data_IF_027085979905
#
_entry.id   IF_027085979905
#
_cell.length_a   1.000
_cell.length_b   1.000
_cell.length_c   1.000
_cell.angle_alpha   90.00
_cell.angle_beta   90.00
_cell.angle_gamma   90.00
#
_symmetry.space_group_name_H-M   'P 1'
#
loop_
_entity.id
_entity.type
_entity.pdbx_description
1 polymer ?
#
# COMPACT_ATOMS: atom_id res chain seq x y z
N UNK A 1 19.11 -15.19 -29.95
CA UNK A 1 18.06 -13.64 -30.76
C UNK A 1 17.27 -13.95 -29.56
N UNK A 2 17.18 -12.95 -28.36
CA UNK A 2 16.52 -12.63 -27.19
C UNK A 2 15.22 -11.45 -28.07
N UNK A 3 14.13 -12.64 -28.13
CA UNK A 3 12.99 -12.03 -28.56
C UNK A 3 12.33 -11.06 -27.29
N UNK A 4 12.02 -9.76 -27.76
CA UNK A 4 11.75 -8.57 -27.24
C UNK A 4 10.72 -8.85 -26.86
N UNK A 5 10.35 -9.12 -25.77
CA UNK A 5 8.72 -9.13 -25.27
C UNK A 5 8.07 -7.70 -25.14
N UNK A 6 7.38 -7.68 -25.96
CA UNK A 6 6.55 -6.46 -26.28
C UNK A 6 5.67 -6.41 -24.72
N UNK A 7 5.94 -5.32 -23.48
CA UNK A 7 5.06 -5.00 -22.68
C UNK A 7 3.61 -5.36 -23.14
N UNK A 8 2.45 -5.82 -22.14
CA UNK A 8 1.36 -5.87 -22.25
C UNK A 8 0.64 -4.60 -22.44
N UNK A 9 -0.07 -4.12 -23.37
CA UNK A 9 -0.76 -2.87 -24.09
C UNK A 9 -1.80 -2.58 -22.93
N UNK A 10 -2.26 -1.75 -21.66
CA UNK A 10 -3.58 -1.70 -21.23
C UNK A 10 -3.64 -2.07 -19.72
N UNK A 11 -4.30 -1.17 -19.15
CA UNK A 11 -4.19 -1.84 -17.45
C UNK A 11 -4.51 -3.35 -17.43
N UNK A 12 -5.78 -3.46 -17.66
CA UNK A 12 -6.18 -4.89 -17.47
C UNK A 12 -5.46 -6.24 -17.87
N UNK A 13 -4.38 -6.16 -19.16
CA UNK A 13 -3.52 -6.86 -19.32
C UNK A 13 -2.25 -6.56 -18.58
N UNK A 14 -1.78 -5.44 -17.79
CA UNK A 14 -1.01 -4.95 -16.79
C UNK A 14 -1.34 -6.17 -15.70
N UNK A 15 -2.04 -5.71 -15.21
CA UNK A 15 -2.89 -6.18 -13.81
C UNK A 15 -2.61 -7.98 -13.82
N UNK A 16 -2.91 -8.32 -14.95
CA UNK A 16 -3.06 -9.70 -15.03
C UNK A 16 -1.64 -10.32 -15.38
N UNK A 17 -0.74 -9.65 -15.52
CA UNK A 17 0.32 -9.72 -16.07
C UNK A 17 1.19 -9.97 -14.38
N UNK A 18 0.83 -8.89 -13.45
CA UNK A 18 1.37 -8.45 -12.48
C UNK A 18 0.78 -10.00 -11.30
N UNK A 19 -0.29 -10.20 -11.45
CA UNK A 19 -1.01 -11.45 -10.67
C UNK A 19 -0.23 -12.39 -11.38
N UNK A 20 -0.07 -12.74 -12.50
CA UNK A 20 0.81 -13.99 -12.69
C UNK A 20 2.30 -14.15 -12.39
N UNK A 21 3.00 -12.81 -12.07
CA UNK A 21 4.16 -12.99 -11.65
C UNK A 21 4.60 -13.10 -9.57
N UNK A 22 3.17 -12.31 -9.41
CA UNK A 22 2.87 -12.64 -7.66
C UNK A 22 1.69 -13.39 -7.84
N UNK A 23 1.80 -14.95 -7.58
CA UNK A 23 0.61 -15.80 -7.09
C UNK A 23 -0.05 -15.47 -6.07
N UNK A 24 -0.74 -15.73 -5.58
CA UNK A 24 -2.14 -15.43 -4.39
C UNK A 24 -1.47 -15.93 -2.99
N UNK A 25 -0.90 -17.49 -3.30
CA UNK A 25 -0.14 -18.17 -1.96
C UNK A 25 1.21 -17.06 -1.75
N UNK A 26 1.88 -16.35 -2.41
CA UNK A 26 2.94 -15.38 -1.87
C UNK A 26 2.33 -14.28 -1.29
N UNK A 27 1.26 -13.74 -0.92
CA UNK A 27 0.00 -12.98 -0.17
C UNK A 27 0.03 -13.25 1.25
N UNK A 28 0.21 -12.82 2.39
CA UNK A 28 -0.14 -13.30 3.64
C UNK A 28 -1.25 -14.21 3.95
N UNK A 29 -0.71 -15.43 4.22
CA UNK A 29 -1.92 -16.41 4.42
C UNK A 29 -3.03 -15.91 5.23
N UNK A 30 -3.00 -15.62 6.06
CA UNK A 30 -3.99 -14.76 7.32
C UNK A 30 -5.21 -14.26 6.28
N UNK A 31 -4.52 -13.29 5.54
CA UNK A 31 -5.21 -12.46 4.81
C UNK A 31 -5.68 -13.48 3.46
N UNK A 32 -5.32 -14.29 2.64
CA UNK A 32 -6.18 -14.99 2.00
C UNK A 32 -7.18 -16.16 2.71
N UNK A 33 -7.22 -16.85 3.44
CA UNK A 33 -7.89 -17.29 4.95
C UNK A 33 -8.89 -16.58 5.37
N UNK A 34 -8.74 -15.49 5.15
CA UNK A 34 -10.12 -14.23 6.02
C UNK A 34 -10.88 -13.38 5.03
N UNK A 35 -10.02 -13.59 3.79
CA UNK A 35 -10.67 -13.09 2.15
C UNK A 35 -11.75 -14.17 1.75
N UNK A 36 -11.57 -15.36 1.90
CA UNK A 36 -12.02 -16.85 1.53
C UNK A 36 -13.86 -16.68 2.29
N UNK A 37 -13.27 -16.29 3.63
CA UNK A 37 -14.85 -16.47 4.46
C UNK A 37 -15.77 -15.20 4.40
N UNK A 38 -15.67 -14.07 3.09
CA UNK A 38 -15.92 -13.07 2.86
C UNK A 38 -16.71 -13.12 1.79
N UNK A 39 -18.37 -12.71 1.38
CA UNK A 39 -18.90 -13.07 1.08
C UNK A 39 -18.73 -11.70 -0.73
N UNK A 40 -18.99 -12.71 -1.62
CA UNK A 40 -18.66 -11.66 -2.66
C UNK A 40 -18.99 -10.10 -3.02
N UNK A 41 -19.88 -10.50 -2.74
CA UNK A 41 -20.84 -8.64 -2.60
C UNK A 41 -20.17 -7.69 -1.71
N UNK A 42 -19.19 -8.56 -0.46
CA UNK A 42 -18.88 -6.98 0.12
C UNK A 42 -17.94 -6.05 -0.49
N UNK A 43 -17.97 -4.71 -0.19
CA UNK A 43 -17.07 -4.13 -0.77
C UNK A 43 -15.88 -3.77 -0.09
N UNK A 44 -14.83 -3.43 -0.79
CA UNK A 44 -13.91 -3.91 -0.65
C UNK A 44 -13.10 -2.29 -0.77
N UNK A 45 -12.95 -1.54 0.14
CA UNK A 45 -11.98 -0.36 0.12
C UNK A 45 -10.33 -0.04 0.11
N UNK A 46 -10.13 0.03 -0.83
CA UNK A 46 -8.26 0.15 -1.41
C UNK A 46 -7.48 1.60 -1.01
N UNK A 47 -6.86 1.63 -0.31
CA UNK A 47 -6.20 3.07 0.13
C UNK A 47 -4.72 2.91 -1.49
N UNK A 48 -5.06 4.25 -2.36
CA UNK A 48 -4.22 4.08 -2.90
C UNK A 48 -3.83 5.14 -3.44
N UNK A 49 -2.44 5.42 -3.15
CA UNK A 49 -1.47 6.56 -3.46
C UNK A 49 -1.35 7.05 -5.45
N UNK A 50 -1.37 5.86 -6.05
CA UNK A 50 -0.61 5.86 -6.68
C UNK A 50 0.93 5.87 -7.51
N UNK A 51 1.20 5.50 -5.64
CA UNK A 51 3.24 4.88 -5.71
C UNK A 51 3.05 3.54 -5.92
N UNK A 52 4.26 3.07 -6.21
CA UNK A 52 4.47 1.67 -6.42
C UNK A 52 3.64 0.92 -5.54
N UNK A 53 3.71 0.78 -4.43
CA UNK A 53 3.07 -0.20 -3.45
C UNK A 53 1.69 0.07 -4.07
N UNK A 54 0.99 0.90 -3.42
CA UNK A 54 -0.27 0.43 -3.60
C UNK A 54 -0.86 0.80 -5.04
N UNK A 55 -0.26 0.69 -5.74
CA UNK A 55 -0.48 0.72 -7.26
C UNK A 55 -0.64 -1.50 -7.26
N UNK A 56 0.69 -1.50 -6.77
CA UNK A 56 1.19 -3.41 -6.50
C UNK A 56 -0.32 -4.01 -5.88
N UNK A 57 -0.68 -3.54 -4.81
CA UNK A 57 -2.28 -3.93 -4.33
C UNK A 57 -2.60 -3.57 -4.97
N UNK A 58 -3.57 -2.64 -6.16
CA UNK A 58 -4.87 -2.59 -6.39
C UNK A 58 -4.60 -3.75 -8.02
N UNK A 59 -3.74 -3.74 -8.50
CA UNK A 59 -3.59 -4.53 -9.81
C UNK A 59 -3.42 -6.00 -9.19
N UNK A 60 -2.79 -6.37 -8.09
CA UNK A 60 -3.19 -7.77 -7.65
C UNK A 60 -4.64 -8.05 -7.24
N UNK A 61 -5.16 -7.14 -6.21
CA UNK A 61 -6.56 -7.23 -5.97
C UNK A 61 -7.50 -7.53 -7.03
N UNK A 62 -7.05 -6.54 -8.20
CA UNK A 62 -8.43 -6.67 -9.21
C UNK A 62 -7.56 -8.29 -10.42
N UNK A 63 -6.33 -8.45 -10.11
CA UNK A 63 -6.14 -9.85 -11.04
C UNK A 63 -6.57 -10.94 -9.98
N UNK A 64 -6.89 -10.97 -9.00
CA UNK A 64 -6.86 -12.56 -8.07
C UNK A 64 -8.25 -12.20 -7.70
N UNK A 65 -9.10 -11.75 -7.94
CA UNK A 65 -10.90 -11.63 -7.40
C UNK A 65 -11.67 -11.29 -8.21
N UNK A 66 -11.55 -11.86 -9.18
CA UNK A 66 -11.83 -11.38 -10.69
C UNK A 66 -13.62 -11.17 -10.33
N UNK A 67 -14.09 -12.22 -9.88
CA UNK A 67 -15.72 -11.55 -9.40
C UNK A 67 -15.93 -10.57 -7.98
N UNK A 68 -14.81 -10.03 -7.56
CA UNK A 68 -14.98 -8.68 -6.94
C UNK A 68 -14.49 -7.12 -7.13
N UNK A 69 -14.16 -7.65 -8.62
CA UNK A 69 -13.78 -5.89 -9.55
C UNK A 69 -15.00 -5.00 -9.29
N UNK A 70 -16.52 -5.49 -9.44
CA UNK A 70 -16.86 -4.47 -9.57
C UNK A 70 -17.32 -3.79 -7.90
N UNK A 71 -17.21 -3.98 -6.65
CA UNK A 71 -16.67 -4.35 -5.21
C UNK A 71 -15.67 -3.40 -5.02
N UNK A 72 -14.84 -3.54 -5.75
CA UNK A 72 -13.41 -2.62 -5.11
C UNK A 72 -13.88 -0.87 -5.56
N UNK A 73 -12.94 -0.30 -4.69
CA UNK A 73 -13.51 0.95 -4.06
C UNK A 73 -12.37 1.65 -3.74
N UNK A 74 -11.29 2.37 -5.19
CA UNK A 74 -10.37 3.15 -4.36
C UNK A 74 -10.49 4.06 -3.84
N UNK A 75 -9.41 4.23 -2.37
CA UNK A 75 -10.23 5.76 -1.70
C UNK A 75 -8.12 6.58 -2.23
N UNK A 76 -7.98 7.33 -2.95
CA UNK A 76 -6.96 8.35 -2.81
C UNK A 76 -7.20 9.69 -2.09
N UNK A 77 -6.66 10.19 -1.24
CA UNK A 77 -6.48 11.21 -0.39
C UNK A 77 -5.32 12.49 -0.99
N UNK A 78 -5.97 13.43 -1.54
CA UNK A 78 -4.98 14.44 -2.36
C UNK A 78 -4.82 15.50 -0.88
N UNK A 79 -3.55 14.86 -0.25
CA UNK A 79 -2.99 16.21 0.98
C UNK A 79 -3.30 17.64 0.25
N UNK A 80 -3.10 18.05 -0.91
CA UNK A 80 -2.58 19.50 -1.63
C UNK A 80 -1.09 20.23 -0.92
N UNK A 81 -0.60 19.12 -0.64
CA UNK A 81 0.78 20.00 0.27
C UNK A 81 1.83 19.73 -1.17
N UNK A 82 1.92 19.90 -2.32
CA UNK A 82 2.71 19.44 -3.56
C UNK A 82 2.30 20.06 -4.65
N UNK A 83 0.94 21.02 -4.52
CA UNK A 83 0.90 21.88 -5.40
C UNK A 83 0.68 20.90 -6.56
N UNK A 84 0.82 21.42 -8.09
CA UNK A 84 0.47 20.47 -8.80
C UNK A 84 1.03 18.83 -9.24
N UNK A 85 1.83 18.56 -8.30
CA UNK A 85 2.43 17.36 -8.46
C UNK A 85 1.17 16.46 -7.76
N UNK A 86 0.80 16.90 -6.95
CA UNK A 86 -0.45 16.30 -5.80
C UNK A 86 -1.77 16.52 -6.95
N UNK A 87 -2.11 16.87 -8.14
CA UNK A 87 -2.98 17.00 -8.90
C UNK A 87 -2.87 15.57 -9.84
N UNK A 88 -1.09 15.79 -10.31
CA UNK A 88 -1.22 14.87 -10.75
C UNK A 88 -1.13 13.56 -10.83
N UNK A 89 -0.60 13.37 -9.68
CA UNK A 89 -0.95 12.23 -8.59
C UNK A 89 -2.89 11.51 -8.59
N UNK A 90 -3.12 12.76 -8.52
CA UNK A 90 -4.91 12.44 -8.66
C UNK A 90 -5.09 12.04 -10.02
N UNK A 91 -4.62 12.93 -11.06
CA UNK A 91 -4.95 12.88 -12.36
C UNK A 91 -4.78 11.27 -12.84
N UNK A 92 -3.71 10.84 -12.09
CA UNK A 92 -2.72 9.21 -12.87
C UNK A 92 -3.74 8.13 -11.44
N UNK A 93 -4.03 8.54 -10.65
CA UNK A 93 -4.92 7.60 -10.04
C UNK A 93 -6.43 6.96 -10.56
N UNK A 94 -7.07 8.51 -11.35
CA UNK A 94 -8.02 8.75 -11.97
C UNK A 94 -8.01 7.84 -13.28
N UNK A 95 -6.91 7.81 -13.77
CA UNK A 95 -6.67 7.22 -15.39
C UNK A 95 -6.84 6.06 -15.16
N UNK A 96 -5.73 5.14 -14.11
CA UNK A 96 -5.97 3.62 -13.66
C UNK A 96 -7.13 3.34 -13.50
N UNK A 97 -7.90 3.94 -12.34
CA UNK A 97 -9.22 3.53 -11.84
C UNK A 97 -9.92 3.03 -12.72
N UNK A 98 -10.16 4.38 -13.97
CA UNK A 98 -11.53 4.29 -14.91
C UNK A 98 -10.96 3.12 -16.11
N UNK A 99 -9.05 2.99 -16.56
CA UNK A 99 -9.29 2.14 -17.16
C UNK A 99 -9.19 0.43 -16.81
N UNK A 100 -9.56 0.36 -15.19
CA UNK A 100 -9.71 -0.98 -15.05
C UNK A 100 -11.45 -1.60 -14.20
N UNK A 101 -12.21 -0.45 -14.13
CA UNK A 101 -13.42 -0.61 -14.09
C UNK A 101 -13.52 -0.21 -12.51
N UNK A 102 -12.41 0.16 -12.03
CA UNK A 102 -12.57 0.28 -10.31
C UNK A 102 -13.20 1.75 -10.27
N UNK A 103 -13.98 1.81 -9.18
CA UNK A 103 -14.86 2.94 -8.72
C UNK A 103 -13.46 4.00 -7.80
N UNK A 104 -13.77 5.08 -7.83
CA UNK A 104 -12.39 5.99 -7.41
C UNK A 104 -13.48 6.92 -6.39
N UNK A 105 -12.83 7.22 -5.55
CA UNK A 105 -13.36 8.04 -4.25
C UNK A 105 -12.05 8.60 -3.71
N UNK A 106 -12.19 10.17 -4.05
CA UNK A 106 -11.39 11.09 -3.68
C UNK A 106 -11.46 11.70 -2.95
N UNK A 107 -10.69 12.42 -1.64
CA UNK A 107 -10.82 13.35 -0.50
C UNK A 107 -9.79 14.34 -1.18
N UNK A 108 -9.71 16.14 -0.79
CA UNK A 108 -8.87 16.76 -0.74
C UNK A 108 -8.78 17.54 0.53
N UNK A 109 -7.74 17.67 1.00
CA UNK A 109 -7.20 18.44 1.97
C UNK A 109 -7.72 20.12 1.90
N UNK A 110 -8.99 20.56 2.74
CA UNK A 110 -9.17 21.86 2.82
C UNK A 110 -8.54 22.83 3.80
N UNK A 111 -8.04 23.73 2.53
CA UNK A 111 -7.54 25.09 3.85
C UNK A 111 -6.22 25.12 3.10
N UNK A 112 -5.39 25.79 3.76
CA UNK A 112 -3.81 26.37 3.81
C UNK A 112 -3.16 25.66 4.80
N UNK A 113 -2.51 24.22 4.21
CA UNK A 113 -1.51 23.29 5.15
C UNK A 113 -0.15 23.93 5.35
N UNK A 114 0.38 24.48 4.92
CA UNK A 114 1.88 25.13 4.74
C UNK A 114 2.27 25.00 5.98
N UNK A 115 3.22 24.05 6.39
CA UNK A 115 3.73 23.46 7.60
C UNK A 115 3.09 22.30 8.44
N UNK A 116 1.99 22.17 8.01
CA UNK A 116 1.51 20.76 8.87
C UNK A 116 2.77 19.94 8.82
N UNK A 117 2.55 19.20 9.66
CA UNK A 117 3.21 17.90 10.60
C UNK A 117 2.48 16.97 9.93
N UNK A 118 3.94 15.95 9.82
CA UNK A 118 3.25 14.64 9.13
C UNK A 118 1.59 13.75 9.94
N UNK A 119 1.75 14.00 11.34
CA UNK A 119 0.88 13.25 11.93
C UNK A 119 -0.58 14.25 11.59
N UNK A 120 -0.42 15.52 11.36
CA UNK A 120 -2.41 15.86 11.18
C UNK A 120 -2.51 15.48 9.76
N UNK A 121 -1.61 15.74 8.73
CA UNK A 121 -1.42 15.37 7.02
C UNK A 121 -2.07 13.57 7.11
N UNK A 122 -1.72 12.44 8.68
CA UNK A 122 -2.05 11.09 8.45
C UNK A 122 -3.86 11.12 9.15
N UNK A 123 -4.11 11.92 10.12
CA UNK A 123 -5.02 11.93 10.44
C UNK A 123 -6.41 12.86 9.81
N UNK A 124 -6.29 13.89 9.25
CA UNK A 124 -6.81 13.95 8.22
C UNK A 124 -7.66 13.02 6.92
N UNK A 125 -6.05 11.86 6.78
CA UNK A 125 -5.77 10.86 5.78
C UNK A 125 -6.94 9.82 6.12
N UNK A 126 -6.97 9.56 7.52
CA UNK A 126 -7.23 8.32 8.16
C UNK A 126 -9.12 8.93 8.52
N UNK A 127 -9.33 10.35 9.07
CA UNK A 127 -10.63 10.79 9.10
C UNK A 127 -11.60 10.34 7.49
N UNK A 128 -10.65 11.06 6.22
CA UNK A 128 -11.42 10.57 5.13
C UNK A 128 -11.44 9.18 4.60
N UNK A 129 -10.82 8.27 4.94
CA UNK A 129 -11.17 7.02 5.05
C UNK A 129 -11.95 6.23 5.65
N UNK A 130 -12.43 6.64 6.94
CA UNK A 130 -13.16 6.28 7.82
C UNK A 130 -15.16 6.65 7.11
N UNK A 131 -14.83 7.86 6.82
CA UNK A 131 -16.36 8.73 6.01
C UNK A 131 -16.39 8.07 4.74
N UNK A 132 -15.27 7.60 3.82
CA UNK A 132 -15.32 7.09 2.26
C UNK A 132 -15.97 5.77 2.63
N UNK A 133 -15.68 4.93 4.00
CA UNK A 133 -15.53 3.79 3.68
C UNK A 133 -17.21 3.57 4.74
N UNK A 134 -17.44 4.79 5.41
CA UNK A 134 -19.33 4.75 6.10
C UNK A 134 -20.30 4.95 4.87
N UNK A 135 -19.88 6.17 3.76
CA UNK A 135 -20.38 5.73 2.73
C UNK A 135 -21.40 4.67 1.75
N UNK A 136 -19.72 4.23 1.93
CA UNK A 136 -19.79 2.82 0.62
C UNK A 136 -20.54 1.84 1.35
N UNK A 137 -20.83 1.81 2.86
CA UNK A 137 -20.34 0.91 3.32
C UNK A 137 -19.55 -0.57 3.56
N UNK A 138 -18.88 -0.66 3.04
CA UNK A 138 -17.51 -1.13 2.90
C UNK A 138 -16.82 -0.82 5.00
N UNK A 139 -16.25 -2.44 5.30
CA UNK A 139 -15.85 -2.64 6.56
C UNK A 139 -14.67 -2.79 6.43
N UNK A 140 -13.24 -3.40 4.75
CA UNK A 140 -12.34 -3.00 4.82
C UNK A 140 -11.23 -2.62 4.35
N UNK A 141 -10.53 -2.27 4.58
CA UNK A 141 -9.61 -1.35 4.42
C UNK A 141 -8.09 -1.75 3.93
N UNK A 142 -7.97 -2.00 2.42
CA UNK A 142 -6.48 -2.76 1.97
C UNK A 142 -5.53 -1.72 2.04
N UNK A 143 -4.52 -1.97 2.57
CA UNK A 143 -3.39 -1.27 2.72
C UNK A 143 -2.51 -2.28 2.34
N UNK A 144 -1.15 -1.36 1.37
CA UNK A 144 -0.48 -1.79 0.60
C UNK A 144 1.22 -1.48 1.60
N UNK A 145 1.22 -2.34 3.01
CA UNK A 145 2.21 -2.50 3.78
C UNK A 145 2.78 -3.88 3.51
N UNK A 146 4.19 -3.34 3.46
CA UNK A 146 4.88 -4.56 2.94
C UNK A 146 5.87 -4.70 4.05
N UNK A 147 7.09 -5.64 3.84
CA UNK A 147 8.10 -6.07 4.71
C UNK A 147 8.83 -5.64 4.87
N UNK A 148 9.56 -4.42 4.48
CA UNK A 148 10.50 -3.38 5.03
C UNK A 148 9.40 -2.19 6.05
N UNK A 149 7.81 -2.21 5.76
CA UNK A 149 7.28 -1.44 6.70
C UNK A 149 7.45 -1.70 7.55
N UNK A 150 7.40 -3.01 8.22
CA UNK A 150 7.62 -3.52 9.44
C UNK A 150 8.64 -3.23 10.10
N UNK A 151 9.72 -3.07 9.56
CA UNK A 151 11.30 -3.49 10.29
C UNK A 151 11.15 -1.78 10.18
N UNK A 152 10.65 -1.02 9.69
CA UNK A 152 10.84 0.41 9.92
C UNK A 152 9.76 1.13 11.23
N UNK A 153 8.63 0.20 11.31
CA UNK A 153 7.86 0.32 12.21
C UNK A 153 8.38 -0.54 13.72
N UNK A 154 8.98 -1.67 13.46
CA UNK A 154 9.69 -1.82 14.82
C UNK A 154 10.89 -0.87 15.54
N UNK A 155 11.69 -0.38 14.71
CA UNK A 155 12.56 0.64 14.42
C UNK A 155 12.14 1.88 15.48
N UNK A 156 11.05 2.49 14.04
CA UNK A 156 10.42 3.42 14.72
C UNK A 156 9.88 3.48 16.17
N UNK A 157 9.29 2.34 16.51
CA UNK A 157 8.73 2.05 18.30
C UNK A 157 9.90 2.32 19.50
N UNK A 158 10.86 1.21 18.65
CA UNK A 158 11.84 1.05 19.91
C UNK A 158 12.27 2.60 20.23
N UNK A 159 13.00 3.13 19.07
CA UNK A 159 13.80 4.77 19.14
C UNK A 159 12.19 5.33 20.19
N UNK A 160 11.33 5.12 20.18
CA UNK A 160 10.44 5.76 21.05
C UNK A 160 10.21 5.13 22.75
N UNK A 161 10.94 4.07 22.79
CA UNK A 161 10.97 3.29 24.13
C UNK A 161 9.63 2.60 24.55
N UNK A 162 9.15 2.49 23.41
CA UNK A 162 8.17 1.83 23.57
C UNK A 162 8.07 0.11 23.82
N UNK A 163 7.46 -0.03 25.00
CA UNK A 163 7.77 -1.45 25.51
C UNK A 163 7.26 -2.56 24.60
N UNK A 164 7.32 -3.92 25.21
CA UNK A 164 7.52 -5.39 24.48
C UNK A 164 5.59 -5.38 23.35
N UNK A 165 5.03 -4.73 24.45
CA UNK A 165 3.24 -4.63 23.67
C UNK A 165 3.34 -3.62 22.75
N UNK A 166 4.16 -2.75 23.01
CA UNK A 166 3.97 -2.01 22.06
C UNK A 166 4.76 -2.08 20.35
N UNK A 167 5.82 -3.05 20.41
CA UNK A 167 6.38 -3.35 19.29
C UNK A 167 5.89 -4.50 18.61
N UNK A 168 4.43 -4.94 19.12
CA UNK A 168 3.88 -5.68 18.08
C UNK A 168 4.37 -5.33 16.42
N UNK A 169 4.29 -5.97 15.66
CA UNK A 169 4.49 -5.74 13.86
C UNK A 169 2.79 -5.58 13.48
N UNK A 170 2.46 -4.77 12.92
CA UNK A 170 1.13 -4.48 11.98
C UNK A 170 0.26 -6.01 11.46
N UNK A 171 -0.51 -6.40 12.07
CA UNK A 171 -1.46 -7.56 11.68
C UNK A 171 -1.80 -7.44 10.23
N UNK A 172 -1.49 -8.61 9.62
CA UNK A 172 -2.08 -8.75 8.33
C UNK A 172 -3.62 -8.47 8.45
N UNK A 173 -4.36 -8.88 9.15
CA UNK A 173 -5.50 -8.26 9.82
C UNK A 173 -6.10 -7.87 10.85
N UNK A 174 -6.00 -6.59 10.59
CA UNK A 174 -6.27 -6.31 12.27
C UNK A 174 -7.29 -5.47 12.22
N UNK A 175 -8.50 -5.24 13.36
CA UNK A 175 -9.81 -4.89 13.45
C UNK A 175 -9.49 -3.61 14.23
N UNK A 176 -10.12 -2.75 13.66
CA UNK A 176 -10.14 -1.28 14.28
C UNK A 176 -11.22 -0.94 15.24
N UNK A 177 -11.15 0.12 16.51
CA UNK A 177 -12.25 0.35 17.26
C UNK A 177 -13.60 0.49 16.78
N UNK A 178 -13.61 0.64 15.28
CA UNK A 178 -15.14 0.92 14.68
C UNK A 178 -15.77 -0.07 13.83
N UNK A 179 -15.73 -1.38 14.36
CA UNK A 179 -15.91 -2.52 13.50
C UNK A 179 -15.42 -2.86 12.39
N UNK A 180 -14.50 -1.68 12.12
CA UNK A 180 -14.09 -1.63 10.45
C UNK A 180 -12.62 -2.87 10.84
N UNK A 181 -11.88 -2.76 9.97
CA UNK A 181 -10.46 -3.85 9.51
C UNK A 181 -9.69 -3.36 8.71
N UNK A 182 -8.18 -3.52 8.77
CA UNK A 182 -7.31 -3.31 7.76
C UNK A 182 -6.40 -4.34 7.74
N UNK A 183 -6.47 -4.59 6.45
CA UNK A 183 -6.32 -5.78 5.80
C UNK A 183 -4.45 -5.50 4.85
N UNK A 184 -3.87 -5.83 5.14
CA UNK A 184 -2.33 -6.20 4.44
C UNK A 184 -1.60 -7.50 4.32
N UNK A 185 -2.34 -7.89 2.21
CA UNK A 185 -2.08 -8.71 2.19
C UNK A 185 -0.22 -8.85 1.67
N UNK A 186 0.27 -7.90 1.43
CA UNK A 186 1.77 -7.84 0.99
C UNK A 186 3.18 -7.48 1.90
N UNK A 187 2.74 -8.17 3.42
CA UNK A 187 3.48 -8.03 4.35
C UNK A 187 4.47 -9.20 4.37
N UNK A 188 4.47 -10.16 3.54
CA UNK A 188 5.50 -10.96 3.11
C UNK A 188 6.73 -10.77 1.64
N UNK A 189 5.98 -9.90 1.35
CA UNK A 189 6.60 -9.34 -0.10
C UNK A 189 7.29 -8.20 -0.12
N UNK A 190 8.54 -8.00 -0.37
CA UNK A 190 9.75 -6.90 0.03
C UNK A 190 9.47 -5.92 -1.23
N UNK A 191 9.66 -4.94 -0.77
CA UNK A 191 9.54 -3.67 -1.93
C UNK A 191 10.06 -4.26 -2.95
N UNK A 192 11.73 -4.27 -2.97
CA UNK A 192 12.28 -5.02 -4.43
C UNK A 192 11.63 -5.58 -5.14
N UNK A 193 11.19 -6.64 -4.71
CA UNK A 193 10.31 -7.01 -5.35
C UNK A 193 9.11 -7.02 -6.04
N UNK A 194 8.45 -5.96 -5.40
CA UNK A 194 7.07 -5.26 -6.13
C UNK A 194 7.39 -4.33 -6.95
N UNK A 195 8.80 -3.76 -6.81
CA UNK A 195 9.43 -2.71 -8.08
C UNK A 195 9.56 -3.71 -9.39
N UNK A 196 10.07 -4.87 -9.01
CA UNK A 196 10.67 -5.94 -10.16
C UNK A 196 9.53 -6.19 -10.99
N UNK A 197 8.42 -6.85 -10.19
CA UNK A 197 7.03 -7.17 -10.70
C UNK A 197 6.77 -6.44 -11.75
N UNK A 198 6.43 -5.03 -11.17
CA UNK A 198 5.47 -3.53 -11.91
C UNK A 198 6.66 -3.27 -13.06
N UNK A 199 8.11 -3.16 -13.02
CA UNK A 199 8.75 -3.03 -13.99
C UNK A 199 8.59 -4.16 -15.41
N UNK A 200 8.56 -5.69 -14.57
CA UNK A 200 8.34 -6.46 -15.70
C UNK A 200 7.07 -6.11 -16.59
N UNK A 201 5.79 -6.12 -15.80
CA UNK A 201 5.04 -5.82 -16.18
C UNK A 201 4.46 -4.48 -17.04
N UNK A 202 5.45 -3.76 -17.42
CA UNK A 202 5.52 -2.89 -18.23
C UNK A 202 4.54 -1.47 -17.53
N UNK A 203 4.59 -2.06 -15.83
CA UNK A 203 3.55 -0.84 -15.06
C UNK A 203 4.86 0.45 -14.78
N UNK A 204 3.77 1.57 -15.10
CA UNK A 204 4.46 3.15 -14.50
C UNK A 204 3.66 3.04 -13.78
N UNK A 205 4.16 4.13 -12.21
CA UNK A 205 3.98 4.00 -10.98
C UNK A 205 4.29 5.70 -10.99
N UNK A 206 3.91 6.29 -9.98
CA UNK A 206 3.92 7.93 -9.34
C UNK A 206 4.93 7.91 -7.94
N UNK A 207 6.09 8.30 -8.65
CA UNK A 207 7.21 8.60 -7.01
C UNK A 207 6.84 9.77 -6.43
N UNK A 208 6.91 9.45 -5.08
CA UNK A 208 6.59 11.07 -4.56
C UNK A 208 8.33 11.23 -4.08
N UNK A 209 8.88 12.81 -4.18
CA UNK A 209 10.41 13.52 -4.40
C UNK A 209 9.85 13.53 -2.35
N UNK A 210 9.45 13.72 -1.79
CA UNK A 210 9.31 13.40 -0.69
C UNK A 210 10.33 12.20 -0.23
N UNK A 211 9.91 11.04 -0.60
CA UNK A 211 10.54 9.70 -0.55
C UNK A 211 11.74 9.50 -0.36
N UNK A 212 12.56 10.24 -1.03
CA UNK A 212 14.19 10.62 -0.98
C UNK A 212 14.94 11.41 -0.15
N UNK A 213 13.99 11.91 0.74
CA UNK A 213 14.65 13.23 1.31
C UNK A 213 14.65 12.90 2.56
N UNK A 214 15.81 12.73 3.52
CA UNK A 214 16.19 12.81 5.00
C UNK A 214 15.42 13.93 6.38
N UNK A 215 14.25 14.61 5.59
CA UNK A 215 13.72 15.34 6.76
C UNK A 215 13.31 14.36 7.70
N UNK A 216 12.36 13.29 7.21
CA UNK A 216 11.24 12.63 8.16
C UNK A 216 12.29 11.30 8.86
N UNK A 217 11.54 11.53 10.07
CA UNK A 217 12.43 9.77 10.86
C UNK A 217 12.06 9.03 10.16
N UNK A 218 11.42 8.45 9.54
CA UNK A 218 10.82 7.27 9.15
C UNK A 218 12.29 7.17 7.55
N UNK A 219 12.04 7.90 7.05
CA UNK A 219 13.31 8.01 5.85
C UNK A 219 14.01 7.68 6.10
N UNK A 220 15.21 8.47 7.65
CA UNK A 220 16.25 8.17 8.03
C UNK A 220 16.64 6.90 8.13
N UNK A 221 15.41 5.77 9.14
CA UNK A 221 15.64 4.60 9.31
C UNK A 221 15.66 3.51 8.39
N UNK A 222 15.02 3.93 6.77
CA UNK A 222 15.80 3.17 5.91
C UNK A 222 15.93 3.65 5.05
N UNK A 223 17.31 4.46 5.00
CA UNK A 223 18.19 4.92 4.03
C UNK A 223 19.33 4.53 4.62
N UNK A 224 19.42 4.95 6.22
CA UNK A 224 20.81 5.20 7.12
C UNK A 224 20.98 3.58 7.93
N UNK A 225 19.75 3.67 8.70
CA UNK A 225 19.67 2.59 9.75
C UNK A 225 19.22 1.02 9.00
N UNK A 226 18.35 0.50 8.46
CA UNK A 226 17.91 -0.75 7.99
C UNK A 226 19.37 -1.39 7.07
N UNK A 227 19.90 -0.76 6.29
CA UNK A 227 21.16 -1.06 5.75
C UNK A 227 21.73 -1.75 6.28
N UNK A 228 22.73 -0.79 7.26
CA UNK A 228 23.82 -0.63 8.43
C UNK A 228 23.27 -2.10 9.15
N UNK A 229 22.14 -2.32 9.67
CA UNK A 229 21.62 -3.40 10.23
C UNK A 229 21.69 -4.74 9.82
N UNK A 230 21.16 -4.42 8.47
CA UNK A 230 21.54 -5.46 7.85
C UNK A 230 22.85 -6.37 7.29
N UNK A 231 23.30 -5.07 6.62
CA UNK A 231 24.89 -5.44 6.82
C UNK A 231 26.03 -6.11 8.24
N UNK A 232 25.10 -5.33 9.46
CA UNK A 232 25.74 -5.60 10.26
C UNK A 232 25.13 -7.53 11.32
N UNK A 233 24.66 -7.33 10.53
CA UNK A 233 23.52 -9.01 10.89
C UNK A 233 23.86 -10.20 9.97
N UNK A 234 24.87 -10.21 8.90
CA UNK A 234 25.28 -10.80 7.79
C UNK A 234 23.91 -11.72 7.67
N UNK A 235 22.57 -10.95 7.07
CA UNK A 235 21.88 -11.60 6.98
C UNK A 235 20.41 -10.57 6.95
N UNK A 236 19.57 -11.18 6.06
CA UNK A 236 17.88 -10.19 6.01
C UNK A 236 17.77 -10.25 7.29
N UNK A 237 17.66 -8.91 7.39
CA UNK A 237 17.06 -8.19 8.79
C UNK A 237 15.93 -7.80 8.72
N UNK A 238 15.61 -7.77 7.42
CA UNK A 238 13.97 -7.35 7.05
C UNK A 238 13.05 -8.83 7.08
N UNK A 239 13.29 -9.85 6.73
CA UNK A 239 12.48 -10.88 6.95
C UNK A 239 12.94 -11.69 8.24
N UNK A 240 13.69 -11.36 9.01
CA UNK A 240 13.57 -11.75 10.82
C UNK A 240 13.41 -10.62 11.51
N UNK A 241 12.49 -9.73 10.67
CA UNK A 241 11.90 -8.62 11.82
C UNK A 241 9.82 -9.41 10.99
N UNK A 242 9.80 -9.37 9.90
CA UNK A 242 8.56 -9.84 9.95
C UNK A 242 8.09 -11.04 10.07
N UNK A 243 8.83 -12.46 10.69
CA UNK A 243 8.57 -13.76 11.03
C UNK A 243 8.21 -13.38 12.25
N UNK A 244 7.94 -12.46 13.02
CA UNK A 244 7.71 -12.08 14.40
C UNK A 244 6.15 -11.87 14.45
N UNK A 245 5.55 -11.26 13.34
CA UNK A 245 4.53 -10.80 13.30
C UNK A 245 3.03 -11.96 13.07
#
# INVERSE_FOLDING_TARGET
MTRKQTSPRGWPAQAALVGGLIAPVQLHSGVLAWAQRRPPSEIWSVAFSGGADSLALLLLLWAHWPERRAQLVALHFNHRLRGRAAEADEKYCRRVCAALGVKLVVGRWRGQHQGASEAEARAARQKFFAQAMQRSGSRALWLAHQQDDIAESILMRLARGSGTGGLAAPRPVQPTGDGRQHVRPLLTLKKTELLSVLSQAGVKWREDASNAGRDYFRNRIRHDVLPAWSQAAERDALAGAAGRG
#
